data_IF_247841159779
#
_entry.id   IF_247841159779
#
_cell.length_a   1.000
_cell.length_b   1.000
_cell.length_c   1.000
_cell.angle_alpha   90.00
_cell.angle_beta   90.00
_cell.angle_gamma   90.00
#
_symmetry.space_group_name_H-M   'P 1'
#
loop_
_entity.id
_entity.type
_entity.pdbx_description
1 polymer ?
#
# COMPACT_ATOMS: atom_id res chain seq x y z
N UNK A 1 24.57 -46.41 11.57
CA UNK A 1 23.67 -45.51 10.49
C UNK A 1 23.99 -44.35 11.50
N UNK A 2 24.20 -43.10 11.20
CA UNK A 2 24.17 -42.15 11.77
C UNK A 2 23.28 -40.99 10.86
N UNK A 3 21.57 -40.88 10.36
CA UNK A 3 21.14 -40.11 9.63
C UNK A 3 20.89 -38.50 10.62
N UNK A 4 22.17 -37.67 10.14
CA UNK A 4 22.11 -36.39 10.34
C UNK A 4 20.89 -35.41 9.98
N UNK A 5 19.48 -35.54 10.84
CA UNK A 5 18.61 -34.84 10.46
C UNK A 5 19.36 -33.27 9.71
N UNK A 6 19.19 -32.44 8.63
CA UNK A 6 19.14 -31.38 8.07
C UNK A 6 18.38 -30.59 8.71
N UNK A 7 18.17 -29.46 10.09
CA UNK A 7 17.54 -28.82 10.47
C UNK A 7 17.23 -27.82 9.23
N UNK A 8 16.44 -27.63 8.92
CA UNK A 8 15.74 -26.34 7.75
C UNK A 8 15.25 -25.16 8.79
N UNK A 9 16.26 -24.04 8.74
CA UNK A 9 15.78 -22.81 8.98
C UNK A 9 14.87 -22.31 8.57
N UNK A 10 13.86 -21.95 8.68
CA UNK A 10 12.87 -21.15 8.20
C UNK A 10 13.12 -19.82 8.57
N UNK A 11 13.84 -19.15 7.81
CA UNK A 11 13.57 -17.90 8.19
C UNK A 11 12.37 -16.95 7.76
N UNK A 12 12.23 -16.47 8.74
CA UNK A 12 11.10 -15.34 8.20
C UNK A 12 11.50 -14.45 7.81
N UNK A 13 11.51 -13.68 6.45
CA UNK A 13 11.52 -12.49 6.31
C UNK A 13 10.37 -11.44 6.65
N UNK A 14 11.05 -10.19 7.79
CA UNK A 14 10.12 -9.45 7.61
C UNK A 14 10.49 -8.56 7.18
N UNK A 15 9.75 -7.77 6.02
CA UNK A 15 9.80 -6.68 5.43
C UNK A 15 9.29 -5.37 6.22
N UNK A 16 9.59 -4.74 6.84
CA UNK A 16 9.65 -3.30 7.44
C UNK A 16 10.11 -2.21 6.19
N UNK A 17 8.78 -1.38 6.00
CA UNK A 17 9.32 -0.28 4.72
C UNK A 17 9.29 0.90 5.80
N UNK A 18 10.47 2.14 4.93
CA UNK A 18 10.67 2.89 6.23
C UNK A 18 9.45 3.69 5.94
N UNK A 19 9.23 4.38 7.28
CA UNK A 19 8.25 5.42 7.39
C UNK A 19 8.43 7.00 6.74
N UNK A 20 8.41 6.90 5.13
CA UNK A 20 8.17 8.21 4.99
C UNK A 20 6.84 9.16 4.73
N UNK A 21 7.65 10.25 4.69
CA UNK A 21 5.93 11.43 4.83
C UNK A 21 5.64 10.78 4.21
N UNK A 22 3.89 10.32 3.84
CA UNK A 22 2.61 10.06 3.15
C UNK A 22 2.86 11.93 2.19
N UNK A 23 2.89 11.53 1.00
CA UNK A 23 2.14 12.45 -0.44
C UNK A 23 2.06 12.47 -1.26
N UNK A 24 0.95 13.55 -1.58
CA UNK A 24 -0.13 13.11 -2.88
C UNK A 24 0.24 14.13 -4.25
N UNK A 25 0.90 13.62 -5.28
CA UNK A 25 1.90 14.38 -6.11
C UNK A 25 0.47 14.51 -6.91
N UNK A 26 -0.17 13.90 -7.43
CA UNK A 26 -0.91 13.72 -8.23
C UNK A 26 -2.37 13.10 -7.89
N UNK A 27 -3.69 14.00 -8.32
CA UNK A 27 -5.28 13.55 -8.46
C UNK A 27 -5.47 13.44 -9.59
N UNK A 28 -5.92 12.20 -10.54
CA UNK A 28 -6.28 12.00 -11.90
C UNK A 28 -7.49 11.23 -12.17
N UNK A 29 -8.55 11.82 -12.42
CA UNK A 29 -8.76 13.21 -13.07
C UNK A 29 -9.54 13.99 -11.97
N UNK A 30 -8.92 15.28 -12.25
CA UNK A 30 -9.04 16.59 -11.42
C UNK A 30 -10.63 17.03 -10.81
N UNK A 31 -11.41 16.01 -11.91
CA UNK A 31 -12.72 16.39 -11.29
C UNK A 31 -13.66 14.75 -11.91
N UNK A 32 -15.02 14.47 -11.23
CA UNK A 32 -15.34 13.26 -11.53
C UNK A 32 -16.98 13.30 -10.76
N UNK A 33 -17.57 12.48 -11.11
CA UNK A 33 -18.89 12.16 -10.49
C UNK A 33 -18.34 11.45 -9.47
N UNK A 34 -19.51 11.70 -8.78
CA UNK A 34 -19.46 10.77 -7.31
C UNK A 34 -19.02 9.51 -7.56
N UNK A 35 -19.76 8.75 -8.21
CA UNK A 35 -19.23 7.22 -8.82
C UNK A 35 -18.30 6.90 -9.84
N UNK A 36 -17.27 7.73 -9.98
CA UNK A 36 -16.34 7.93 -10.70
C UNK A 36 -15.20 7.36 -9.87
N UNK A 37 -13.77 7.31 -10.39
CA UNK A 37 -12.68 6.49 -9.97
C UNK A 37 -11.74 7.68 -9.96
N UNK A 38 -10.61 7.58 -9.35
CA UNK A 38 -9.99 8.46 -8.55
C UNK A 38 -8.85 7.61 -8.84
N UNK A 39 -7.26 8.44 -9.20
CA UNK A 39 -6.18 7.71 -8.92
C UNK A 39 -5.55 8.87 -8.01
N UNK A 40 -4.48 8.29 -7.09
CA UNK A 40 -4.08 9.29 -6.32
C UNK A 40 -2.54 8.84 -6.84
N UNK A 41 -1.50 9.79 -7.18
CA UNK A 41 -0.48 9.05 -7.69
C UNK A 41 0.08 10.08 -6.37
N UNK A 42 1.73 9.43 -5.43
CA UNK A 42 2.60 9.73 -4.42
C UNK A 42 3.32 8.91 -3.77
N UNK A 43 3.34 9.09 -3.09
CA UNK A 43 4.82 8.36 -2.14
C UNK A 43 4.59 7.95 -0.27
N UNK A 44 4.75 6.81 0.12
CA UNK A 44 5.00 6.61 1.60
C UNK A 44 3.50 6.22 1.91
N UNK A 45 2.30 5.69 0.98
CA UNK A 45 0.99 4.93 0.92
C UNK A 45 1.56 3.84 1.93
N UNK A 46 2.65 2.95 1.81
CA UNK A 46 3.15 1.98 2.28
C UNK A 46 2.42 0.86 1.30
N UNK A 47 3.10 -0.59 1.92
CA UNK A 47 2.75 -1.73 1.44
C UNK A 47 1.12 -1.81 1.16
N UNK A 48 0.06 -1.75 3.29
CA UNK A 48 -0.99 -2.05 3.43
C UNK A 48 -1.79 -1.02 3.00
N UNK A 49 -3.05 -1.11 2.55
CA UNK A 49 -4.07 0.26 2.11
C UNK A 49 -4.41 0.55 3.37
N UNK A 50 -4.40 1.93 3.57
CA UNK A 50 -4.76 2.85 4.57
C UNK A 50 -6.27 3.42 4.61
N UNK A 51 -6.77 3.82 5.27
CA UNK A 51 -8.16 4.73 4.91
C UNK A 51 -7.57 6.29 3.46
N UNK A 52 -9.04 6.58 2.52
CA UNK A 52 -8.90 7.36 1.74
C UNK A 52 -10.00 8.09 2.37
N UNK A 53 -9.72 9.83 2.35
CA UNK A 53 -10.97 10.60 2.38
C UNK A 53 -10.74 11.53 1.31
N UNK A 54 -12.34 11.85 0.55
CA UNK A 54 -11.91 12.75 -0.51
C UNK A 54 -13.16 13.76 -0.14
N UNK A 55 -12.61 15.00 0.58
CA UNK A 55 -13.46 16.20 0.97
C UNK A 55 -14.12 15.67 2.52
N UNK A 56 -13.81 14.78 3.03
CA UNK A 56 -14.10 14.58 4.94
C UNK A 56 -15.04 13.07 4.17
N UNK A 57 -15.07 12.34 2.94
CA UNK A 57 -16.14 11.35 2.83
C UNK A 57 -15.22 10.30 2.13
N UNK A 58 -15.88 9.23 3.15
CA UNK A 58 -14.87 7.67 3.12
C UNK A 58 -15.00 7.41 1.60
N UNK A 59 -13.64 7.38 1.10
CA UNK A 59 -13.74 6.71 -0.37
C UNK A 59 -13.32 5.36 -0.50
N UNK A 60 -13.82 4.38 -0.89
CA UNK A 60 -13.43 2.93 -0.99
C UNK A 60 -12.54 2.45 -2.10
N UNK A 61 -11.27 1.95 -1.45
CA UNK A 61 -9.57 1.69 -2.36
C UNK A 61 -10.37 -0.12 -2.96
N UNK A 62 -9.91 0.14 -4.34
CA UNK A 62 -10.10 -0.78 -5.10
C UNK A 62 -8.72 -1.13 -5.56
N UNK A 63 -7.49 -0.27 -5.57
CA UNK A 63 -6.15 -0.68 -5.89
C UNK A 63 -5.32 0.32 -4.73
N UNK A 64 -4.33 -0.76 -4.58
CA UNK A 64 -3.60 0.03 -3.65
C UNK A 64 -2.14 -0.51 -3.72
N UNK A 65 -0.93 0.61 -3.36
CA UNK A 65 -0.08 0.40 -3.71
C UNK A 65 0.93 1.62 -3.18
N UNK A 66 2.78 1.28 -2.73
CA UNK A 66 3.21 2.45 -1.81
C UNK A 66 2.81 3.79 -2.91
N UNK A 67 2.75 4.01 -4.36
CA UNK A 67 2.38 5.10 -5.01
C UNK A 67 1.40 5.16 -5.72
N UNK A 68 0.55 4.56 -5.56
CA UNK A 68 -0.87 4.62 -6.66
C UNK A 68 -1.77 3.83 -5.79
#
# INVERSE_FOLDING_TARGET
>A
MSRTLASAMIGLAISVSPVTAQSITDVSPSVQTLSGRLILTGSGFGATPGAVEIGGVDAPVSFWSDTK
#
